data_IF_290170645872
#
_entry.id   IF_290170645872
#
_cell.length_a   1.000
_cell.length_b   1.000
_cell.length_c   1.000
_cell.angle_alpha   90.00
_cell.angle_beta   90.00
_cell.angle_gamma   90.00
#
_symmetry.space_group_name_H-M   'P 1'
#
loop_
_entity.id
_entity.type
_entity.pdbx_description
1 polymer ?
#
# COMPACT_ATOMS: atom_id res chain seq x y z
N UNK A 1 -0.31 -5.98 7.36
CA UNK A 1 -1.64 -5.90 7.30
C UNK A 1 -2.09 -6.97 6.57
N UNK A 2 -3.05 -7.66 6.56
CA UNK A 2 -4.17 -8.63 6.04
C UNK A 2 -5.38 -8.57 5.27
N UNK A 3 -5.83 -9.82 4.49
CA UNK A 3 -6.61 -9.14 3.68
C UNK A 3 -8.04 -8.98 4.43
N UNK A 4 -8.13 -9.79 5.34
CA UNK A 4 -9.37 -9.31 6.24
C UNK A 4 -9.39 -8.05 6.70
N UNK A 5 -8.37 -7.12 6.76
CA UNK A 5 -8.45 -6.13 7.28
C UNK A 5 -8.61 -4.89 6.08
N UNK A 6 -8.00 -4.97 5.09
CA UNK A 6 -8.50 -4.65 3.62
C UNK A 6 -10.23 -4.69 3.44
N UNK A 7 -10.98 -5.85 3.84
CA UNK A 7 -11.58 -6.14 3.55
C UNK A 7 -13.00 -4.80 4.65
N UNK A 8 -12.16 -5.21 5.64
CA UNK A 8 -13.03 -3.69 6.96
C UNK A 8 -12.65 -2.59 6.26
N UNK A 9 -11.38 -2.47 6.15
CA UNK A 9 -11.50 -0.64 5.38
C UNK A 9 -12.26 -0.66 3.81
N UNK A 10 -12.43 -1.61 3.27
CA UNK A 10 -13.72 -1.68 1.90
C UNK A 10 -14.75 -1.34 2.69
N UNK A 11 -15.61 -2.20 3.89
CA UNK A 11 -16.77 -2.17 4.24
C UNK A 11 -17.26 -0.54 4.43
N UNK A 12 -15.77 -0.06 5.21
CA UNK A 12 -16.35 1.85 6.11
C UNK A 12 -16.52 2.37 4.64
N UNK A 13 -15.73 2.60 3.79
CA UNK A 13 -15.54 3.14 2.16
C UNK A 13 -17.28 3.04 1.85
N UNK A 14 -17.32 1.72 1.87
CA UNK A 14 -19.02 1.62 1.52
C UNK A 14 -20.04 1.90 2.39
N UNK A 15 -20.15 2.66 3.78
CA UNK A 15 -20.93 2.55 4.40
C UNK A 15 -20.71 4.22 4.46
N UNK A 16 -20.02 4.91 3.58
CA UNK A 16 -19.58 6.09 3.32
C UNK A 16 -19.18 6.92 4.83
N UNK A 17 -18.43 6.15 6.04
CA UNK A 17 -17.87 6.62 6.85
C UNK A 17 -16.47 6.73 6.63
N UNK A 18 -16.07 6.73 5.08
CA UNK A 18 -14.73 7.62 4.68
C UNK A 18 -14.66 7.79 3.23
N UNK A 19 -14.58 9.05 2.83
CA UNK A 19 -15.06 9.22 1.70
C UNK A 19 -13.93 10.49 0.93
N UNK A 20 -12.60 9.30 1.06
CA UNK A 20 -11.08 9.87 0.47
C UNK A 20 -10.84 8.99 -0.20
N UNK A 21 -9.22 9.97 -0.41
CA UNK A 21 -8.07 8.59 -1.03
C UNK A 21 -7.56 7.39 -0.49
N UNK A 22 -6.95 6.46 -1.20
CA UNK A 22 -7.03 5.14 0.13
C UNK A 22 -5.08 4.94 -0.12
N UNK A 23 -4.77 5.17 0.72
CA UNK A 23 -3.53 5.15 1.27
C UNK A 23 -3.25 4.05 2.03
N UNK A 24 -2.71 2.80 1.60
CA UNK A 24 -2.70 1.78 1.97
C UNK A 24 -0.74 1.59 2.54
N UNK A 25 -0.73 0.73 3.55
CA UNK A 25 0.46 0.15 3.87
C UNK A 25 0.18 -1.50 4.53
N UNK A 26 0.87 -2.63 3.69
CA UNK A 26 1.04 -3.73 3.71
C UNK A 26 2.30 -3.65 4.49
N UNK A 27 1.87 -4.36 5.77
CA UNK A 27 2.92 -4.42 6.84
C UNK A 27 3.04 -6.34 7.38
N UNK A 28 4.23 -6.49 6.37
CA UNK A 28 4.57 -8.14 6.96
C UNK A 28 5.47 -8.17 8.35
N UNK A 29 4.56 -8.36 9.07
CA UNK A 29 5.18 -8.71 10.54
C UNK A 29 4.60 -9.71 11.51
N UNK A 30 3.43 -10.69 10.54
CA UNK A 30 3.23 -11.79 11.64
C UNK A 30 2.46 -11.48 12.69
N UNK A 31 2.58 -12.30 14.05
CA UNK A 31 1.35 -12.15 15.09
C UNK A 31 -0.35 -11.26 15.07
N UNK A 32 -0.85 -11.98 13.40
CA UNK A 32 -1.78 -11.63 13.24
C UNK A 32 -1.87 -10.41 12.17
N UNK A 33 -1.11 -10.31 11.64
CA UNK A 33 -0.61 -9.64 10.48
C UNK A 33 -0.67 -11.16 9.38
N UNK A 34 0.20 -10.86 8.03
CA UNK A 34 0.60 -11.47 6.89
C UNK A 34 2.45 -11.36 7.36
N UNK A 35 2.61 -12.62 7.54
CA UNK A 35 4.56 -13.00 7.41
C UNK A 35 4.74 -12.51 6.06
N UNK A 36 6.10 -11.80 6.04
CA UNK A 36 7.04 -11.79 4.94
C UNK A 36 7.10 -12.45 3.49
N UNK A 37 6.24 -12.94 3.32
CA UNK A 37 6.05 -14.23 2.14
C UNK A 37 5.51 -13.38 0.61
N UNK A 38 6.49 -13.18 0.22
CA UNK A 38 6.35 -12.53 -1.34
C UNK A 38 4.69 -13.25 -1.71
N UNK A 39 4.43 -14.37 -1.47
CA UNK A 39 2.92 -15.12 -1.55
C UNK A 39 1.65 -13.66 -1.53
N UNK A 40 2.00 -13.67 0.18
CA UNK A 40 0.72 -12.83 0.52
C UNK A 40 1.22 -11.18 0.15
N UNK A 41 1.91 -11.25 -0.37
CA UNK A 41 2.48 -9.58 -0.96
C UNK A 41 1.65 -9.68 -1.96
N UNK A 42 1.99 -11.04 -3.25
CA UNK A 42 1.22 -11.00 -4.46
C UNK A 42 -0.51 -10.83 -3.85
N UNK A 43 -1.23 -11.42 -3.20
CA UNK A 43 -2.32 -11.38 -2.84
C UNK A 43 -3.12 -10.46 -2.84
N UNK A 44 -1.92 -9.88 -1.43
CA UNK A 44 -2.69 -8.97 -1.19
C UNK A 44 -3.04 -6.87 -1.97
N UNK A 45 -1.41 -7.61 -3.16
CA UNK A 45 -1.73 -6.19 -4.44
C UNK A 45 -2.93 -7.22 -5.25
N UNK A 46 -3.55 -8.27 -5.20
CA UNK A 46 -4.21 -8.10 -6.26
C UNK A 46 -5.71 -7.61 -5.67
N UNK A 47 -5.53 -7.60 -4.74
CA UNK A 47 -6.68 -7.10 -4.00
C UNK A 47 -7.25 -5.66 -3.45
N UNK A 48 -6.05 -4.90 -3.96
CA UNK A 48 -5.90 -3.31 -3.55
C UNK A 48 -6.75 -2.91 -4.63
N UNK A 49 -7.56 -1.96 -4.90
CA UNK A 49 -8.23 -1.92 -5.97
C UNK A 49 -7.30 -0.62 -6.87
N UNK A 50 -7.39 -0.08 -8.06
CA UNK A 50 -6.19 0.31 -8.96
C UNK A 50 -6.28 1.86 -8.17
N UNK A 51 -7.28 2.29 -8.18
CA UNK A 51 -7.21 4.02 -7.65
C UNK A 51 -6.93 4.04 -6.05
N UNK A 52 -6.07 2.91 -5.84
CA UNK A 52 -5.40 3.05 -4.36
C UNK A 52 -3.44 3.56 -5.05
N UNK A 53 -3.22 3.72 -3.15
CA UNK A 53 -1.66 3.79 -3.55
C UNK A 53 -1.27 2.99 -1.81
N UNK A 54 0.15 1.85 -2.22
CA UNK A 54 0.07 0.87 -1.48
C UNK A 54 1.39 0.98 -1.06
N UNK A 55 2.07 1.05 -0.26
CA UNK A 55 3.18 0.98 0.35
C UNK A 55 3.19 -0.52 1.00
N UNK A 56 4.52 -1.15 0.44
CA UNK A 56 5.28 -2.24 1.65
C UNK A 56 6.45 -1.79 2.51
N UNK A 57 5.76 -2.74 3.77
CA UNK A 57 6.54 -2.12 4.70
C UNK A 57 6.53 -3.93 5.81
N UNK A 58 7.71 -4.55 6.51
CA UNK A 58 7.87 -5.31 7.60
C UNK A 58 9.21 -4.85 8.26
N UNK A 59 9.47 -5.01 8.70
CA UNK A 59 10.63 -5.31 10.11
C UNK A 59 12.01 -6.25 10.23
N UNK A 60 12.69 -6.07 10.76
CA UNK A 60 13.83 -6.41 10.50
C UNK A 60 14.78 -6.88 9.43
N UNK A 61 15.20 -8.39 8.79
CA UNK A 61 15.90 -8.35 7.82
C UNK A 61 15.01 -8.07 6.39
N UNK A 62 14.09 -8.56 6.79
CA UNK A 62 13.03 -8.51 5.42
C UNK A 62 13.17 -6.87 4.74
N UNK A 63 13.26 -6.01 5.78
CA UNK A 63 13.09 -4.70 5.31
C UNK A 63 13.34 -4.48 3.67
N UNK A 64 15.00 -4.50 3.34
CA UNK A 64 15.40 -4.38 2.27
C UNK A 64 14.92 -5.17 1.20
N UNK A 65 14.54 -6.38 1.75
CA UNK A 65 13.79 -7.89 0.37
C UNK A 65 13.08 -7.41 -0.42
N UNK A 66 12.00 -7.08 0.92
CA UNK A 66 10.47 -6.33 0.68
C UNK A 66 10.43 -4.48 -0.44
N UNK A 67 11.50 -4.29 0.51
CA UNK A 67 11.48 -2.48 -0.61
C UNK A 67 11.79 -2.66 -2.01
N UNK A 68 12.70 -3.61 -2.13
CA UNK A 68 13.35 -3.90 -3.68
C UNK A 68 12.24 -4.52 -4.09
N UNK A 69 11.36 -5.18 -3.71
CA UNK A 69 10.14 -6.31 -4.65
C UNK A 69 9.17 -5.07 -4.79
N UNK A 70 8.79 -3.90 -3.56
CA UNK A 70 7.83 -2.85 -3.96
C UNK A 70 8.39 -1.66 -4.56
N UNK A 71 9.76 -1.94 -5.03
CA UNK A 71 10.05 -0.73 -6.30
C UNK A 71 9.98 -1.53 -7.94
N UNK A 72 10.52 -2.80 -7.63
CA UNK A 72 10.07 -3.44 -8.79
C UNK A 72 8.89 -3.70 -9.03
N UNK A 73 7.70 -3.48 -8.28
CA UNK A 73 6.44 -3.72 -8.68
C UNK A 73 5.93 -2.35 -9.21
N UNK A 74 6.73 -1.02 -8.90
CA UNK A 74 6.08 0.42 -9.23
C UNK A 74 5.41 0.51 -7.70
N UNK A 75 5.25 0.00 -6.59
CA UNK A 75 5.06 0.08 -5.66
C UNK A 75 5.72 1.17 -4.61
N UNK A 76 5.32 1.63 -3.44
CA UNK A 76 5.92 2.82 -2.76
C UNK A 76 6.82 1.49 -1.37
N UNK A 77 8.07 1.80 -1.22
CA UNK A 77 8.65 1.16 -0.49
C UNK A 77 9.05 2.09 0.86
N UNK A 78 9.16 1.54 2.44
CA UNK A 78 9.22 2.12 3.41
C UNK A 78 10.51 1.52 4.23
N UNK A 79 11.42 2.88 4.74
CA UNK A 79 12.48 2.20 5.65
C UNK A 79 12.42 3.24 6.46
N UNK A 80 13.64 2.76 7.69
CA UNK A 80 13.33 4.06 8.67
C UNK A 80 14.46 2.35 9.88
N UNK A 81 14.54 3.64 11.26
CA UNK A 81 14.86 2.90 12.21
C UNK A 81 13.86 2.19 13.15
N UNK A 82 12.58 2.72 12.58
CA UNK A 82 11.69 1.80 13.56
C UNK A 82 11.27 0.62 12.82
N UNK A 83 11.55 0.51 11.72
CA UNK A 83 11.87 -1.11 10.77
C UNK A 83 12.81 -1.86 10.93
N UNK A 84 14.05 -1.16 10.80
CA UNK A 84 14.88 -2.34 11.29
C UNK A 84 16.61 -0.77 11.99
N UNK A 85 17.46 -1.28 12.52
CA UNK A 85 18.40 -0.63 12.91
C UNK A 85 19.98 -1.31 12.51
N UNK A 86 19.59 -2.42 11.28
CA UNK A 86 20.76 -2.98 11.06
C UNK A 86 20.80 -3.21 9.56
N UNK A 87 21.82 -3.16 9.11
CA UNK A 87 22.48 -2.69 7.62
C UNK A 87 22.87 -4.95 7.25
N UNK A 88 24.01 -4.92 6.96
CA UNK A 88 24.94 -5.81 6.85
C UNK A 88 24.80 -6.78 8.34
N UNK A 89 25.54 -8.18 8.31
CA UNK A 89 25.31 -8.83 9.90
C UNK A 89 25.76 -8.08 10.29
N UNK A 90 25.61 -7.89 11.91
CA UNK A 90 26.50 -6.86 13.25
C UNK A 90 26.77 -5.55 12.35
N UNK A 91 26.64 -4.56 11.68
CA UNK A 91 26.36 -3.36 10.86
C UNK A 91 25.11 -2.39 11.64
N UNK A 92 25.04 -1.71 12.09
CA UNK A 92 24.05 -0.83 12.26
C UNK A 92 24.34 0.38 11.00
N UNK A 93 23.00 0.72 10.96
CA UNK A 93 22.68 1.40 9.93
C UNK A 93 21.64 2.56 10.23
N UNK A 94 22.17 3.87 9.56
CA UNK A 94 20.98 5.19 10.08
C UNK A 94 20.17 5.24 9.15
N UNK A 95 18.95 6.14 9.44
CA UNK A 95 17.57 5.76 8.62
C UNK A 95 18.14 6.78 7.20
N UNK A 96 19.38 7.74 7.41
CA UNK A 96 19.38 8.18 6.37
C UNK A 96 20.38 7.24 5.13
N UNK A 97 21.09 6.52 5.90
CA UNK A 97 22.14 5.55 5.03
C UNK A 97 20.81 4.74 4.11
N UNK A 98 19.87 4.08 5.03
CA UNK A 98 18.54 3.25 4.57
C UNK A 98 17.70 4.32 3.13
N UNK A 99 17.74 5.65 3.77
CA UNK A 99 17.25 6.37 2.20
C UNK A 99 17.88 6.33 1.33
N UNK A 100 19.11 6.75 1.25
CA UNK A 100 20.34 6.70 0.27
C UNK A 100 20.50 4.99 -0.54
N UNK A 101 20.24 4.01 0.25
CA UNK A 101 20.23 3.04 -0.72
C UNK A 101 19.03 2.76 -0.95
N UNK A 102 17.51 2.82 -0.92
CA UNK A 102 16.58 2.61 -1.28
C UNK A 102 16.66 3.56 -2.69
N UNK A 103 17.14 4.81 -2.40
CA UNK A 103 17.05 5.99 -3.69
C UNK A 103 18.10 5.20 -4.97
N UNK A 104 19.23 4.71 -4.38
CA UNK A 104 20.39 3.83 -5.25
C UNK A 104 19.44 2.84 -6.44
N UNK A 105 18.79 1.95 -5.35
CA UNK A 105 18.01 1.01 -5.94
C UNK A 105 17.02 1.63 -6.70
N UNK A 106 16.40 2.37 -6.32
CA UNK A 106 15.31 2.74 -7.52
C UNK A 106 15.74 3.49 -8.62
N UNK A 107 16.98 3.92 -8.67
CA UNK A 107 17.42 4.75 -9.69
C UNK A 107 18.26 3.58 -11.12
N UNK A 108 18.46 2.26 -10.62
CA UNK A 108 18.95 0.89 -11.04
C UNK A 108 17.78 0.39 -11.83
N UNK A 109 16.53 1.08 -11.47
CA UNK A 109 15.50 0.57 -12.63
C UNK A 109 14.75 2.23 -12.71
N UNK A 110 15.68 2.76 -13.06
CA UNK A 110 14.75 4.18 -13.87
C UNK A 110 13.93 4.91 -13.11
N UNK A 111 13.84 4.78 -11.95
CA UNK A 111 12.44 5.25 -11.13
C UNK A 111 12.87 6.34 -10.49
N UNK A 112 12.79 7.58 -10.52
CA UNK A 112 12.86 8.93 -10.14
C UNK A 112 11.83 8.82 -8.58
N UNK A 113 12.54 9.77 -7.36
CA UNK A 113 11.73 9.49 -6.17
C UNK A 113 11.16 10.67 -6.10
N UNK A 114 10.29 10.68 -5.48
CA UNK A 114 9.18 12.07 -5.57
C UNK A 114 9.14 12.83 -4.29
N UNK A 115 9.65 14.01 -4.81
CA UNK A 115 9.61 15.61 -3.81
C UNK A 115 8.67 15.29 -2.55
N UNK A 116 8.58 16.01 -1.51
CA UNK A 116 7.32 16.13 -0.68
C UNK A 116 6.03 16.88 -1.26
N UNK A 117 6.21 17.68 -2.41
CA UNK A 117 5.46 18.41 -3.09
C UNK A 117 4.46 17.09 -3.99
N UNK A 118 5.67 16.42 -4.73
CA UNK A 118 4.60 15.14 -5.56
C UNK A 118 4.25 14.07 -4.70
N UNK A 119 4.90 13.85 -3.44
CA UNK A 119 4.10 12.74 -2.54
C UNK A 119 2.83 13.65 -2.22
N UNK A 120 2.76 14.01 -1.91
CA UNK A 120 1.63 15.04 -1.28
C UNK A 120 0.44 14.71 -2.32
N UNK A 121 0.91 15.28 -3.68
CA UNK A 121 -0.36 14.63 -5.29
C UNK A 121 -0.54 13.56 -5.26
N UNK A 122 0.30 12.35 -5.03
CA UNK A 122 0.42 11.20 -5.90
C UNK A 122 -0.39 10.68 -4.15
N UNK A 123 -0.59 11.10 -2.60
CA UNK A 123 -0.89 10.42 -1.84
C UNK A 123 -2.27 11.20 -1.83
N UNK A 124 -3.12 12.31 -2.60
CA UNK A 124 -3.83 13.02 -2.39
C UNK A 124 -4.24 13.73 -1.88
N UNK A 125 -3.03 13.95 -0.45
CA UNK A 125 -3.55 14.43 0.95
C UNK A 125 -4.50 15.54 0.85
N UNK A 126 -5.83 15.96 1.60
CA UNK A 126 -6.64 16.86 1.93
C UNK A 126 -7.47 16.73 0.71
N UNK A 127 -7.55 15.89 -0.07
CA UNK A 127 -8.87 15.65 -1.22
C UNK A 127 -10.13 14.78 0.00
N UNK A 128 -11.34 14.97 -0.42
CA UNK A 128 -12.68 15.12 0.11
C UNK A 128 -13.42 14.16 -1.17
N UNK A 129 -13.96 13.24 -1.43
CA UNK A 129 -14.89 12.61 -2.02
C UNK A 129 -16.60 13.29 -1.77
N UNK A 130 -17.45 13.60 -2.54
CA UNK A 130 -18.95 13.51 -1.79
C UNK A 130 -19.29 12.70 -1.06
N UNK A 131 -19.34 11.54 -1.75
CA UNK A 131 -20.28 10.42 -0.97
C UNK A 131 -19.43 9.10 -1.14
N UNK A 132 -19.92 8.29 -0.22
CA UNK A 132 -19.36 6.69 -1.07
C UNK A 132 -19.38 6.01 -2.02
N UNK A 133 -20.20 6.58 -2.56
CA UNK A 133 -20.25 5.99 -4.71
C UNK A 133 -19.08 7.26 -4.85
N UNK A 134 -19.35 7.87 -5.12
CA UNK A 134 -17.51 8.94 -5.62
C UNK A 134 -16.27 8.10 -5.53
N UNK A 135 -16.44 8.18 -4.15
CA UNK A 135 -15.40 7.15 -3.11
C UNK A 135 -15.24 5.73 -4.25
N UNK A 136 -16.16 4.92 -4.20
CA UNK A 136 -15.84 3.66 -4.86
C UNK A 136 -15.51 3.53 -6.11
N UNK A 137 -16.33 4.71 -7.23
CA UNK A 137 -15.44 4.90 -7.85
C UNK A 137 -14.09 5.23 -9.06
N UNK A 138 -13.97 6.65 -7.81
CA UNK A 138 -12.48 6.90 -8.17
C UNK A 138 -11.30 5.74 -7.18
N UNK A 139 -11.67 4.86 -6.41
CA UNK A 139 -10.78 3.80 -5.96
C UNK A 139 -10.69 3.06 -7.08
N UNK A 140 -11.82 2.82 -7.75
CA UNK A 140 -11.84 1.17 -8.54
C UNK A 140 -13.01 0.43 -8.12
N UNK A 141 -13.31 0.30 -6.92
CA UNK A 141 -14.38 -0.43 -6.80
C UNK A 141 -15.54 -0.54 -7.77
N UNK A 142 -16.00 -1.79 -7.32
CA UNK A 142 -17.87 -1.96 -7.85
C UNK A 142 -18.52 -1.17 -6.96
N UNK A 143 -19.80 -0.51 -7.76
CA UNK A 143 -20.63 0.35 -6.90
C UNK A 143 -21.14 -0.59 -5.86
N UNK A 144 -21.75 0.05 -4.97
CA UNK A 144 -22.61 -0.11 -3.99
C UNK A 144 -24.06 -0.99 -4.60
N UNK A 145 -24.32 -2.46 -4.39
CA UNK A 145 -25.66 -3.14 -4.41
C UNK A 145 -27.04 -2.22 -4.09
N UNK A 146 -27.91 -2.02 -5.04
CA UNK A 146 -29.11 -1.13 -4.99
C UNK A 146 -29.83 -2.59 -4.00
N UNK A 147 -30.62 -1.99 -3.59
CA UNK A 147 -31.35 -2.99 -2.22
C UNK A 147 -32.92 -3.21 -3.82
N UNK A 148 -32.89 -4.38 -3.20
CA UNK A 148 -33.77 -5.88 -4.15
C UNK A 148 -32.80 -6.06 -5.50
N UNK A 149 -31.49 -5.75 -5.93
CA UNK A 149 -31.03 -5.99 -7.08
C UNK A 149 -30.21 -7.30 -6.73
N UNK A 150 -30.46 -8.47 -7.61
CA UNK A 150 -29.81 -9.66 -7.72
C UNK A 150 -28.72 -9.73 -8.12
N UNK A 151 -27.21 -9.48 -8.23
CA UNK A 151 -26.00 -9.83 -8.28
C UNK A 151 -25.59 -9.06 -9.48
N UNK A 152 -24.31 -8.89 -9.99
CA UNK A 152 -23.87 -8.29 -11.24
C UNK A 152 -23.38 -8.71 -11.90
N UNK A 153 -22.96 -10.04 -11.77
CA UNK A 153 -21.84 -11.11 -12.56
C UNK A 153 -22.97 -11.79 -14.24
N UNK A 154 -23.69 -11.59 -14.41
CA UNK A 154 -25.12 -12.25 -14.98
C UNK A 154 -25.60 -11.44 -16.25
N UNK A 155 -25.50 -10.21 -16.58
CA UNK A 155 -25.91 -9.53 -17.99
C UNK A 155 -24.81 -8.76 -18.36
N UNK A 156 -23.68 -9.63 -18.56
CA UNK A 156 -23.38 -9.06 -20.64
C UNK A 156 -24.13 -9.34 -21.44
#
# INVERSE_FOLDING_TARGET
SSIPQLETVERLIRRGVYTGPLNLTWVGIGGGFDGPNPYNIMNFVQRVPDGACLTLETLMRSVLPVNTIAIAMGLHPRCGNEDTIWGRKGEKMTSVAQVEQLVRVAGELGREVATGKEARDIYRIGQTYADADETLAKLGYAPNRRPGQVGFTQHA
#
